data_IF_462030088392
#
_entry.id   IF_462030088392
#
_cell.length_a   1.000
_cell.length_b   1.000
_cell.length_c   1.000
_cell.angle_alpha   90.00
_cell.angle_beta   90.00
_cell.angle_gamma   90.00
#
_symmetry.space_group_name_H-M   'P 1'
#
loop_
_entity.id
_entity.type
_entity.pdbx_description
1 polymer ?
#
# COMPACT_ATOMS: atom_id res chain seq x y z
N UNK A 1 1.59 20.76 2.82
CA UNK A 1 0.25 20.34 3.10
C UNK A 1 -0.75 20.17 1.86
N UNK A 2 -1.34 19.08 1.67
CA UNK A 2 -1.89 18.92 0.54
C UNK A 2 -3.76 19.20 0.97
N UNK A 3 -4.44 18.20 -0.20
CA UNK A 3 -5.77 18.69 -0.19
C UNK A 3 -6.59 18.76 1.82
N UNK A 4 -6.30 17.52 2.26
CA UNK A 4 -6.95 17.47 3.76
C UNK A 4 -5.66 17.32 4.78
N UNK A 5 -6.42 18.55 5.72
CA UNK A 5 -5.19 18.57 6.97
C UNK A 5 -5.54 18.40 8.03
N UNK A 6 -5.01 17.72 8.62
CA UNK A 6 -5.59 17.42 9.89
C UNK A 6 -4.36 17.24 11.15
N UNK A 7 -4.60 17.85 12.00
CA UNK A 7 -3.89 18.08 13.00
C UNK A 7 -4.25 18.32 14.28
N UNK A 8 -3.81 17.37 15.33
CA UNK A 8 -4.58 17.10 16.75
C UNK A 8 -5.96 16.66 16.77
N UNK A 9 -6.05 15.31 16.59
CA UNK A 9 -7.64 14.91 16.18
C UNK A 9 -7.92 14.20 17.33
N UNK A 10 -7.26 14.44 18.54
CA UNK A 10 -7.55 13.92 20.30
C UNK A 10 -8.00 14.66 21.13
N UNK A 11 -9.06 14.50 21.26
CA UNK A 11 -9.94 15.04 22.16
C UNK A 11 -10.97 14.00 22.62
N UNK A 12 -11.74 14.29 24.15
CA UNK A 12 -12.43 13.45 24.80
C UNK A 12 -13.37 13.14 24.19
N UNK A 13 -13.32 13.97 22.87
CA UNK A 13 -15.12 13.45 21.68
C UNK A 13 -14.56 13.46 20.48
N UNK A 14 -13.28 13.09 20.11
CA UNK A 14 -13.47 12.69 18.81
C UNK A 14 -13.91 11.35 18.16
N UNK A 15 -14.18 12.24 17.14
CA UNK A 15 -14.97 11.15 15.89
C UNK A 15 -13.84 10.56 14.90
N UNK A 16 -14.17 9.61 14.74
CA UNK A 16 -13.05 9.00 13.26
C UNK A 16 -13.34 9.50 12.49
N UNK A 17 -12.13 9.83 11.98
CA UNK A 17 -11.89 10.60 10.49
C UNK A 17 -12.75 9.43 8.96
N UNK A 18 -13.04 9.80 8.24
CA UNK A 18 -13.85 8.92 7.61
C UNK A 18 -13.72 9.69 5.90
N UNK A 19 -13.17 9.13 4.93
CA UNK A 19 -13.21 9.54 3.72
C UNK A 19 -13.50 7.82 2.69
N UNK A 20 -14.80 8.80 2.20
CA UNK A 20 -15.63 7.54 1.25
C UNK A 20 -15.55 8.06 -0.28
N UNK A 21 -15.16 7.50 -1.08
CA UNK A 21 -15.84 6.66 -2.61
C UNK A 21 -14.98 8.93 -3.37
N UNK A 22 -13.88 9.74 -2.61
CA UNK A 22 -13.14 10.22 -3.24
C UNK A 22 -11.84 10.27 -3.96
N UNK A 23 -11.76 11.31 -4.59
CA UNK A 23 -10.76 11.31 -5.79
C UNK A 23 -9.82 12.30 -5.53
N UNK A 24 -8.40 12.63 -5.18
CA UNK A 24 -7.09 13.01 -4.62
C UNK A 24 -6.65 13.00 -5.88
N UNK A 25 -6.60 13.86 -7.38
CA UNK A 25 -5.83 13.84 -8.60
C UNK A 25 -4.99 14.76 -8.35
N UNK A 26 -3.87 14.85 -8.73
CA UNK A 26 -2.69 16.16 -9.09
C UNK A 26 -2.26 16.94 -8.14
N UNK A 27 -2.48 16.55 -6.80
CA UNK A 27 -2.34 17.85 -5.66
C UNK A 27 -0.87 18.02 -5.67
N UNK A 28 -0.59 18.80 -5.28
CA UNK A 28 0.53 19.36 -5.12
C UNK A 28 1.14 20.03 -3.65
N UNK A 29 1.93 18.95 -2.78
CA UNK A 29 2.22 19.73 -1.81
C UNK A 29 4.01 20.25 -1.46
N UNK A 30 4.26 21.05 -0.43
CA UNK A 30 5.99 21.23 -0.47
C UNK A 30 6.35 20.71 1.49
N UNK A 31 5.43 19.41 2.51
CA UNK A 31 5.99 19.25 3.35
C UNK A 31 4.51 18.36 3.19
N UNK A 32 4.82 17.11 3.66
CA UNK A 32 3.77 15.82 4.36
C UNK A 32 2.22 15.51 3.38
N UNK A 33 2.00 14.54 3.08
CA UNK A 33 0.48 14.49 2.97
C UNK A 33 0.12 14.88 1.54
N UNK A 34 0.49 15.03 0.61
CA UNK A 34 0.34 15.85 -0.66
C UNK A 34 -0.96 15.54 -0.82
N UNK A 35 -1.91 14.56 -0.98
CA UNK A 35 -3.20 14.24 -0.85
C UNK A 35 -4.34 15.13 0.78
N UNK A 36 -3.51 13.90 1.77
CA UNK A 36 -4.17 13.70 3.17
C UNK A 36 -2.79 13.76 4.06
N UNK A 37 -3.06 14.91 5.11
CA UNK A 37 -2.07 15.02 6.27
C UNK A 37 -3.33 14.55 7.26
N UNK A 38 -2.89 13.72 7.92
CA UNK A 38 -3.77 13.43 9.43
C UNK A 38 -2.34 12.85 10.80
N UNK A 39 -1.92 13.83 11.88
CA UNK A 39 -1.64 13.38 12.97
C UNK A 39 -2.56 14.07 13.80
N UNK A 40 -2.31 12.90 14.48
CA UNK A 40 -2.81 12.46 16.23
C UNK A 40 -2.03 12.42 17.56
N UNK A 41 -2.52 13.69 18.14
CA UNK A 41 -1.11 13.80 19.53
C UNK A 41 -1.77 12.92 20.60
N UNK A 42 -0.52 12.54 20.88
CA UNK A 42 -0.31 11.21 21.68
C UNK A 42 -0.67 11.71 23.14
N UNK A 43 -0.82 10.40 23.96
CA UNK A 43 -1.30 10.89 25.82
C UNK A 43 -2.44 11.58 25.83
N UNK A 44 -3.65 11.68 24.94
CA UNK A 44 -4.69 11.99 25.16
C UNK A 44 -5.76 11.35 25.44
N UNK A 45 -6.61 11.38 26.13
CA UNK A 45 -8.22 10.22 26.25
C UNK A 45 -8.99 11.00 25.32
N UNK A 46 -8.84 9.34 24.65
CA UNK A 46 -9.52 9.36 23.33
C UNK A 46 -9.08 8.80 21.86
N UNK A 47 -8.53 7.41 21.78
CA UNK A 47 -8.17 7.06 20.47
C UNK A 47 -9.61 7.44 19.32
N UNK A 48 -9.01 8.20 18.42
CA UNK A 48 -9.71 8.50 16.86
C UNK A 48 -8.87 7.70 16.21
N UNK A 49 -9.69 7.22 14.92
CA UNK A 49 -9.50 6.75 14.12
C UNK A 49 -9.27 6.90 12.44
N UNK A 50 -8.68 6.41 11.79
CA UNK A 50 -8.28 7.16 10.37
C UNK A 50 -9.06 5.78 9.11
N UNK A 51 -10.37 6.07 8.77
CA UNK A 51 -10.77 4.96 7.95
C UNK A 51 -11.15 5.73 6.28
N UNK A 52 -10.61 5.17 5.53
CA UNK A 52 -10.67 5.65 4.22
C UNK A 52 -10.78 4.38 3.07
N UNK A 53 -11.77 4.38 2.25
CA UNK A 53 -12.47 3.64 1.82
C UNK A 53 -13.32 3.86 0.37
N UNK A 54 -12.48 3.14 -0.70
CA UNK A 54 -12.99 3.43 -1.81
C UNK A 54 -12.55 4.90 -2.29
N UNK A 55 -11.30 5.23 -2.30
CA UNK A 55 -10.47 6.33 -2.70
C UNK A 55 -9.80 6.24 -3.58
N UNK A 56 -9.51 7.22 -4.48
CA UNK A 56 -8.48 7.23 -5.66
C UNK A 56 -7.29 8.44 -5.17
N UNK A 57 -6.16 8.07 -5.17
CA UNK A 57 -5.04 8.76 -4.90
C UNK A 57 -4.19 8.79 -6.30
N UNK A 58 -4.69 9.86 -7.36
CA UNK A 58 -3.62 9.59 -8.50
C UNK A 58 -3.03 10.92 -8.83
N UNK A 59 -1.44 10.87 -9.23
CA UNK A 59 -0.79 11.73 -9.73
C UNK A 59 -0.15 13.03 -8.15
N UNK A 60 -0.33 12.25 -7.23
CA UNK A 60 0.02 13.31 -6.25
C UNK A 60 1.31 13.68 -5.87
N UNK A 61 2.00 14.81 -6.16
CA UNK A 61 3.51 15.02 -5.78
C UNK A 61 3.68 15.70 -4.55
N UNK A 62 4.60 15.15 -3.50
CA UNK A 62 4.76 16.39 -2.53
C UNK A 62 6.64 16.57 -3.32
N UNK A 63 6.86 17.71 -3.62
CA UNK A 63 7.98 18.44 -3.96
C UNK A 63 8.74 18.90 -3.09
N UNK A 64 8.47 19.24 -1.42
CA UNK A 64 9.43 19.51 -0.91
C UNK A 64 10.87 18.85 -0.50
N UNK A 65 11.67 19.35 -0.36
CA UNK A 65 13.32 18.99 -0.09
C UNK A 65 13.52 18.47 1.05
N UNK A 66 12.71 18.64 2.82
CA UNK A 66 12.81 18.72 3.63
C UNK A 66 12.34 17.62 4.36
N UNK A 67 11.25 17.58 4.06
CA UNK A 67 9.87 16.45 5.04
C UNK A 67 8.99 16.45 4.19
N UNK A 68 8.96 15.27 2.75
CA UNK A 68 8.41 15.09 2.07
C UNK A 68 8.36 13.40 2.11
N UNK A 69 7.25 13.54 2.99
CA UNK A 69 6.79 12.09 2.94
C UNK A 69 5.03 11.51 2.68
N UNK A 70 4.58 10.59 2.35
CA UNK A 70 3.03 10.23 1.74
C UNK A 70 2.59 11.23 1.03
N UNK A 71 1.95 10.17 0.12
CA UNK A 71 1.08 10.78 -0.08
C UNK A 71 -0.59 10.90 0.33
N UNK A 72 -0.66 9.93 1.25
CA UNK A 72 -1.09 9.72 2.33
C UNK A 72 -0.49 9.88 3.65
N UNK A 73 -0.45 10.80 4.28
CA UNK A 73 0.27 10.80 6.05
C UNK A 73 -0.70 10.50 7.20
N UNK A 74 0.04 9.56 7.95
CA UNK A 74 -1.07 8.95 8.77
C UNK A 74 -0.43 8.45 10.40
N UNK A 75 -0.58 9.70 11.18
CA UNK A 75 0.63 9.25 12.61
C UNK A 75 -0.55 9.14 13.53
N UNK A 76 0.00 8.35 14.74
CA UNK A 76 -0.58 8.66 15.73
C UNK A 76 -2.34 8.10 16.40
N UNK A 77 -2.86 7.32 15.23
CA UNK A 77 -3.94 6.60 14.89
C UNK A 77 -4.15 5.48 14.44
N UNK A 78 -5.01 4.65 14.43
CA UNK A 78 -5.18 3.49 13.91
C UNK A 78 -5.60 4.07 12.56
N UNK A 79 -5.05 3.56 10.76
CA UNK A 79 -6.17 3.71 9.87
C UNK A 79 -6.66 2.64 9.38
N UNK A 80 -7.39 2.44 8.82
CA UNK A 80 -8.41 1.45 7.93
C UNK A 80 -8.31 1.77 6.48
N UNK A 81 -7.76 1.41 6.01
CA UNK A 81 -7.60 1.42 4.07
C UNK A 81 -8.30 0.02 3.62
N UNK A 82 -9.42 0.63 3.01
CA UNK A 82 -9.94 -0.35 2.15
C UNK A 82 -10.35 0.38 0.66
N UNK A 83 -10.36 -0.77 -0.40
CA UNK A 83 -10.57 -0.81 -1.73
C UNK A 83 -10.42 -0.01 -2.66
N UNK A 84 -8.69 0.74 -2.16
CA UNK A 84 -8.55 2.04 -2.46
C UNK A 84 -7.14 1.64 -3.68
N UNK A 85 -7.27 2.91 -4.44
CA UNK A 85 -5.61 2.78 -5.29
C UNK A 85 -4.68 4.26 -4.43
N UNK A 86 -4.00 4.16 -4.62
CA UNK A 86 -2.53 4.76 -5.05
C UNK A 86 -1.73 4.57 -6.41
N UNK A 87 -1.63 5.56 -7.35
CA UNK A 87 -1.16 5.51 -8.17
C UNK A 87 -0.36 6.08 -9.12
N UNK A 88 1.01 6.26 -9.54
CA UNK A 88 1.54 7.36 -9.96
C UNK A 88 2.11 8.75 -9.03
N UNK A 89 1.70 8.45 -7.80
CA UNK A 89 2.33 9.58 -6.61
C UNK A 89 3.88 9.31 -6.36
N UNK A 90 4.62 10.66 -6.12
CA UNK A 90 5.79 10.94 -6.16
C UNK A 90 6.38 11.66 -4.46
N UNK A 91 6.68 11.22 -3.78
CA UNK A 91 7.58 12.02 -3.04
C UNK A 91 8.83 12.06 -2.83
N UNK A 92 9.48 13.48 -2.30
CA UNK A 92 11.09 13.48 -2.41
C UNK A 92 12.29 12.77 -1.09
N UNK A 93 11.21 12.33 -0.17
CA UNK A 93 12.03 11.55 0.53
C UNK A 93 11.60 10.04 0.97
N UNK A 94 10.22 9.91 1.47
CA UNK A 94 9.75 8.53 1.59
C UNK A 94 8.52 8.76 1.29
N UNK A 95 7.76 7.26 1.29
CA UNK A 95 6.71 6.44 1.03
C UNK A 95 6.20 7.60 -0.28
N UNK A 96 6.11 7.20 -1.62
CA UNK A 96 5.50 7.76 -2.55
C UNK A 96 4.03 7.44 -2.54
N UNK A 97 3.83 6.75 -1.87
CA UNK A 97 1.73 6.61 -1.66
C UNK A 97 1.56 7.04 0.29
N UNK A 98 1.55 6.06 0.99
CA UNK A 98 1.79 5.91 1.99
C UNK A 98 2.76 6.09 3.52
N UNK A 99 2.75 7.16 4.09
CA UNK A 99 3.96 7.44 5.16
C UNK A 99 2.98 6.97 6.57
N UNK A 100 2.91 5.96 7.24
CA UNK A 100 2.90 5.47 8.69
C UNK A 100 3.73 5.91 9.77
N UNK A 101 3.03 6.87 10.39
CA UNK A 101 3.79 7.06 11.77
C UNK A 101 4.33 6.17 12.72
N UNK A 102 5.12 6.71 14.22
CA UNK A 102 4.91 5.27 15.02
C UNK A 102 3.32 5.04 15.52
N UNK A 103 3.35 3.98 16.53
CA UNK A 103 2.45 3.77 17.48
C UNK A 103 1.12 3.66 17.41
N UNK A 104 1.22 2.78 16.20
CA UNK A 104 -0.96 2.38 16.07
C UNK A 104 0.02 1.23 14.89
N UNK A 105 -1.90 0.97 14.84
CA UNK A 105 -1.76 -0.10 13.68
C UNK A 105 -2.57 0.21 12.33
N UNK A 106 -2.36 -0.97 11.67
CA UNK A 106 -2.45 -0.56 10.02
C UNK A 106 -3.50 -1.54 9.74
N UNK A 107 -4.64 -1.80 8.50
CA UNK A 107 -5.02 -2.41 7.75
C UNK A 107 -5.33 -1.91 6.62
N UNK A 108 -5.06 -2.89 5.52
CA UNK A 108 -4.82 -2.37 4.21
C UNK A 108 -5.63 -3.33 3.65
N UNK A 109 -6.87 -3.13 2.54
CA UNK A 109 -7.27 -4.44 2.36
C UNK A 109 -8.15 -3.89 1.16
N UNK A 110 -8.17 -5.00 0.21
CA UNK A 110 -8.37 -4.82 -1.52
C UNK A 110 -7.72 -3.65 -2.39
N UNK A 111 -6.37 -3.44 -1.77
CA UNK A 111 -6.33 -1.69 -2.58
C UNK A 111 -5.09 -2.25 -3.71
N UNK A 112 -4.85 -1.54 -4.61
CA UNK A 112 -4.08 -1.09 -5.47
C UNK A 112 -2.93 -0.04 -5.71
N UNK A 113 -1.39 -0.47 -5.42
CA UNK A 113 -0.50 0.70 -5.33
C UNK A 113 0.15 0.03 -6.45
N UNK A 114 0.27 1.65 -7.55
CA UNK A 114 0.78 1.15 -8.52
C UNK A 114 1.71 2.63 -9.23
N UNK A 115 3.10 2.60 -9.43
CA UNK A 115 3.76 2.87 -9.97
C UNK A 115 3.85 4.41 -9.10
N UNK A 116 4.39 3.98 -7.84
CA UNK A 116 4.15 4.92 -6.71
C UNK A 116 5.76 5.10 -6.89
N UNK A 117 6.45 6.01 -6.32
CA UNK A 117 7.83 6.43 -6.31
C UNK A 117 8.28 7.58 -5.32
N UNK A 118 9.29 7.10 -5.21
CA UNK A 118 10.55 7.99 -3.86
C UNK A 118 11.66 7.91 -3.62
N UNK A 119 12.60 9.03 -4.12
CA UNK A 119 14.08 8.35 -3.77
C UNK A 119 14.85 7.64 -2.50
N UNK A 120 13.84 7.51 -1.57
CA UNK A 120 14.47 6.81 0.12
C UNK A 120 13.48 6.12 -0.02
N UNK A 121 12.85 5.28 1.13
CA UNK A 121 12.29 4.48 1.46
C UNK A 121 11.14 4.03 1.20
N UNK A 122 10.41 3.00 0.78
CA UNK A 122 8.83 2.84 0.77
C UNK A 122 8.25 3.51 -0.65
N UNK A 123 8.24 3.02 -1.84
CA UNK A 123 8.06 3.45 -2.90
C UNK A 123 6.39 3.78 -3.07
N UNK A 124 5.88 1.92 -2.37
CA UNK A 124 4.14 2.43 -1.92
C UNK A 124 4.54 2.72 -0.29
N UNK A 125 4.74 1.89 0.47
CA UNK A 125 4.41 2.05 1.87
C UNK A 125 5.71 2.22 2.63
N UNK A 126 5.57 3.18 3.73
CA UNK A 126 6.69 3.37 4.70
C UNK A 126 5.68 3.22 5.83
N UNK A 127 6.29 1.95 7.04
CA UNK A 127 5.48 1.55 7.99
C UNK A 127 5.83 2.33 9.23
N UNK A 128 6.65 2.66 9.57
CA UNK A 128 7.26 3.79 10.37
C UNK A 128 7.13 2.04 12.31
N UNK A 129 7.29 1.05 11.65
CA UNK A 129 7.73 -0.17 12.40
C UNK A 129 6.58 0.17 13.07
N UNK A 130 5.13 0.41 13.15
CA UNK A 130 3.73 0.09 13.17
C UNK A 130 3.54 -1.67 12.68
N UNK A 131 2.33 -1.88 13.58
CA UNK A 131 2.09 -3.20 12.62
C UNK A 131 1.04 -3.04 11.45
N UNK A 132 1.54 -4.00 10.72
CA UNK A 132 0.65 -3.33 9.62
C UNK A 132 -0.06 -5.13 9.32
N UNK A 133 -1.44 -5.06 8.80
CA UNK A 133 -1.90 -6.08 8.04
C UNK A 133 -1.97 -5.67 6.73
N UNK A 134 -1.59 -6.72 5.77
CA UNK A 134 -2.03 -6.44 4.09
C UNK A 134 -2.74 -7.92 3.47
N UNK A 135 -3.99 -7.31 3.14
CA UNK A 135 -4.82 -8.36 2.34
C UNK A 135 -5.29 -8.25 1.40
N UNK A 136 -5.18 -9.47 0.50
CA UNK A 136 -5.56 -9.16 -0.93
C UNK A 136 -5.35 -8.05 -1.76
N UNK A 137 -4.36 -7.22 -1.56
CA UNK A 137 -3.82 -6.35 -2.10
C UNK A 137 -2.67 -6.56 -3.54
N UNK A 138 -2.65 -5.66 -4.49
CA UNK A 138 -1.56 -5.80 -5.78
C UNK A 138 -1.04 -4.50 -5.49
N UNK A 139 0.45 -5.00 -5.91
CA UNK A 139 1.35 -3.85 -5.47
C UNK A 139 2.66 -4.23 -7.00
N UNK A 140 2.34 -2.82 -7.62
CA UNK A 140 3.33 -3.21 -9.24
C UNK A 140 3.69 -1.68 -9.13
N UNK A 141 5.55 -2.07 -9.94
CA UNK A 141 6.12 -1.15 -10.65
C UNK A 141 6.61 0.22 -9.51
N UNK A 142 6.30 -0.14 -8.00
CA UNK A 142 6.72 1.25 -7.02
C UNK A 142 8.10 1.17 -7.12
N UNK A 143 8.53 2.33 -6.99
CA UNK A 143 10.18 2.57 -6.99
C UNK A 143 10.80 3.23 -5.57
N UNK A 144 11.68 2.28 -5.09
CA UNK A 144 11.84 3.21 -3.83
C UNK A 144 13.64 2.84 -3.37
N UNK A 145 14.22 3.58 -2.12
CA UNK A 145 15.81 2.69 -1.86
C UNK A 145 15.86 1.89 -1.49
N UNK A 146 14.89 1.42 -0.66
CA UNK A 146 14.54 -0.20 0.13
C UNK A 146 12.96 -0.02 0.55
N UNK A 147 12.53 -1.48 0.19
CA UNK A 147 11.27 -1.90 0.51
C UNK A 147 10.17 -0.93 -0.57
N UNK A 148 10.54 -1.33 -2.25
CA UNK A 148 10.14 -0.38 -2.95
C UNK A 148 8.14 -0.78 -3.15
N UNK A 149 7.96 -1.74 -2.06
CA UNK A 149 6.11 -2.14 -2.13
C UNK A 149 6.21 -1.63 -1.01
N UNK A 150 7.31 -2.08 0.08
CA UNK A 150 6.75 -2.14 1.75
C UNK A 150 8.17 -1.70 2.42
N UNK A 151 8.58 -0.99 3.12
CA UNK A 151 8.91 -0.79 4.38
C UNK A 151 9.28 -0.64 5.68
N UNK A 152 9.36 -1.63 6.13
CA UNK A 152 9.22 -1.65 7.51
C UNK A 152 10.18 -2.37 8.26
N UNK A 153 11.08 -2.38 8.69
CA UNK A 153 12.75 -2.93 9.30
C UNK A 153 12.17 -4.12 10.42
N UNK A 154 10.48 -4.14 10.92
CA UNK A 154 10.08 -4.51 11.84
C UNK A 154 9.78 -6.45 11.55
N UNK A 155 10.66 -7.08 11.45
CA UNK A 155 10.17 -8.48 10.88
C UNK A 155 8.52 -9.02 11.38
N UNK A 156 8.36 -9.17 11.90
CA UNK A 156 7.09 -9.64 13.11
C UNK A 156 5.81 -8.26 13.01
N UNK A 157 6.26 -6.75 12.02
CA UNK A 157 5.07 -6.33 12.89
C UNK A 157 4.35 -6.21 11.16
N UNK A 158 4.80 -7.43 10.14
CA UNK A 158 4.15 -6.65 9.06
C UNK A 158 3.40 -8.03 8.82
N UNK A 159 2.12 -8.41 8.48
CA UNK A 159 1.42 -9.77 8.26
C UNK A 159 1.03 -9.72 6.83
N UNK A 160 1.47 -10.40 6.05
CA UNK A 160 1.03 -9.97 4.00
C UNK A 160 0.01 -11.42 4.01
N UNK A 161 -0.77 -11.32 3.32
CA UNK A 161 -1.87 -12.57 2.73
C UNK A 161 -2.51 -12.27 1.82
N UNK A 162 -2.46 -13.12 0.57
CA UNK A 162 -3.13 -13.40 -0.97
C UNK A 162 -2.89 -12.29 -1.46
N UNK A 163 -1.39 -11.76 -1.42
CA UNK A 163 -0.83 -10.73 -1.94
C UNK A 163 -0.16 -10.38 -3.17
N UNK A 164 -0.43 -9.38 -4.22
CA UNK A 164 0.37 -9.83 -5.56
C UNK A 164 1.44 -8.40 -5.39
N UNK A 165 2.99 -9.21 -5.86
CA UNK A 165 3.77 -8.42 -6.09
C UNK A 165 4.69 -7.88 -7.45
N UNK A 166 4.84 -7.10 -8.18
CA UNK A 166 4.78 -7.01 -9.47
C UNK A 166 5.93 -5.87 -9.91
N UNK A 167 7.43 -6.15 -10.57
CA UNK A 167 7.80 -5.50 -11.13
C UNK A 167 7.87 -3.87 -10.21
N UNK A 168 8.29 -4.40 -8.95
CA UNK A 168 8.85 -3.25 -7.90
C UNK A 168 10.01 -3.03 -7.96
N UNK A 169 10.62 -2.15 -7.93
CA UNK A 169 12.16 -2.00 -8.14
C UNK A 169 13.46 -1.13 -7.38
N UNK A 170 14.15 -1.52 -6.67
CA UNK A 170 14.77 -0.87 -6.15
C UNK A 170 15.92 0.12 -6.79
N UNK A 171 15.87 1.61 -6.73
CA UNK A 171 16.37 2.34 -7.37
C UNK A 171 18.05 2.50 -7.40
N UNK A 172 18.39 2.55 -5.92
CA UNK A 172 20.13 2.80 -5.60
C UNK A 172 20.69 1.84 -5.62
N UNK A 173 20.20 0.18 -5.21
CA UNK A 173 21.18 -0.56 -4.79
C UNK A 173 20.08 -2.09 -5.77
N UNK A 174 21.20 -2.70 -6.34
CA UNK A 174 20.98 -3.95 -7.33
C UNK A 174 20.86 -5.26 -6.24
N UNK A 175 21.26 -5.13 -5.21
CA UNK A 175 21.13 -6.05 -4.23
C UNK A 175 20.03 -6.13 -2.88
N UNK A 176 19.33 -4.83 -3.35
CA UNK A 176 18.14 -4.88 -2.06
C UNK A 176 17.26 -5.55 -2.34
N UNK A 177 16.37 -5.83 -1.37
CA UNK A 177 15.38 -6.70 -2.20
C UNK A 177 14.09 -6.14 -2.95
N UNK A 178 13.60 -6.43 -4.02
CA UNK A 178 12.67 -5.89 -4.83
C UNK A 178 11.17 -5.28 -4.45
N UNK A 179 10.61 -5.86 -3.13
CA UNK A 179 9.57 -5.62 -2.49
C UNK A 179 9.24 -4.86 -1.37
N UNK A 180 9.95 -6.23 -0.44
CA UNK A 180 10.00 -5.71 0.64
C UNK A 180 11.51 -5.76 1.65
N UNK A 181 11.44 -4.35 2.37
CA UNK A 181 12.70 -4.13 2.80
C UNK A 181 13.43 -5.91 3.73
N UNK A 182 12.55 -6.67 4.11
CA UNK A 182 12.92 -7.62 4.86
C UNK A 182 11.97 -8.89 4.49
N UNK A 183 12.63 -9.99 4.51
CA UNK A 183 11.50 -10.76 5.29
C UNK A 183 10.47 -11.06 5.94
N UNK A 184 9.57 -10.71 6.10
CA UNK A 184 8.21 -10.63 7.42
C UNK A 184 8.08 -12.15 7.95
N UNK A 185 7.71 -12.27 8.86
CA UNK A 185 7.39 -13.84 9.82
C UNK A 185 6.35 -13.96 9.74
N UNK A 186 5.35 -13.36 9.26
CA UNK A 186 3.83 -14.14 9.20
C UNK A 186 3.35 -13.49 8.12
N UNK A 187 2.38 -14.10 7.54
CA UNK A 187 1.42 -14.53 6.17
C UNK A 187 1.31 -15.59 5.75
N UNK A 188 1.03 -15.21 4.31
CA UNK A 188 0.40 -16.85 3.44
C UNK A 188 0.14 -16.16 1.85
N UNK A 189 0.30 -16.56 0.95
CA UNK A 189 -0.29 -16.96 -0.16
C UNK A 189 0.11 -15.21 -1.10
N UNK A 190 1.46 -15.53 -0.82
CA UNK A 190 2.34 -14.36 -1.54
C UNK A 190 2.46 -13.95 -2.33
N UNK A 191 2.60 -13.68 -4.00
CA UNK A 191 3.12 -14.17 -5.11
C UNK A 191 4.21 -12.74 -5.77
N UNK A 192 5.11 -12.95 -6.13
CA UNK A 192 6.48 -12.01 -6.44
C UNK A 192 6.45 -12.78 -7.78
N UNK A 193 6.79 -11.33 -8.46
CA UNK A 193 7.19 -11.29 -9.94
C UNK A 193 8.16 -10.01 -10.23
N UNK A 194 9.17 -10.32 -11.45
CA UNK A 194 9.85 -11.60 -11.42
C UNK A 194 10.79 -11.95 -10.69
N UNK A 195 11.47 -13.31 -10.39
CA UNK A 195 12.23 -14.02 -9.72
C UNK A 195 13.52 -13.54 -9.23
N UNK A 196 14.21 -12.57 -10.54
CA UNK A 196 14.98 -12.25 -10.53
C UNK A 196 15.44 -10.56 -10.36
N UNK A 197 16.63 -10.21 -9.83
CA UNK A 197 16.69 -8.85 -9.02
C UNK A 197 17.91 -8.34 -10.64
N UNK A 198 17.64 -6.83 -10.69
CA UNK A 198 18.35 -6.53 -12.34
C UNK A 198 19.84 -6.72 -12.15
N UNK A 199 20.12 -7.28 -11.31
CA UNK A 199 22.03 -7.91 -11.14
C UNK A 199 21.62 -9.10 -11.47
N UNK A 200 20.60 -10.26 -11.66
CA UNK A 200 20.13 -11.38 -12.33
C UNK A 200 20.89 -12.33 -11.17
N UNK A 201 20.53 -12.11 -9.68
CA UNK A 201 20.75 -12.80 -8.55
C UNK A 201 19.24 -13.17 -8.43
N UNK A 202 18.65 -13.74 -7.57
CA UNK A 202 17.30 -14.40 -7.26
C UNK A 202 16.87 -13.31 -6.47
N UNK A 203 15.33 -13.09 -6.52
CA UNK A 203 15.36 -12.07 -5.34
C UNK A 203 14.87 -12.59 -4.25
N UNK A 204 14.42 -12.02 -2.80
CA UNK A 204 14.58 -12.08 -1.63
C UNK A 204 12.87 -12.16 -1.53
N UNK A 205 12.47 -13.18 -0.85
CA UNK A 205 10.57 -13.06 -0.27
C UNK A 205 10.34 -11.63 0.79
N UNK A 206 9.56 -11.47 0.65
CA UNK A 206 8.50 -10.77 1.76
C UNK A 206 8.24 -11.36 2.75
N UNK A 207 8.09 -13.08 2.44
CA UNK A 207 7.60 -14.02 3.45
C UNK A 207 8.44 -15.36 3.14
N UNK A 208 8.61 -15.93 3.81
CA UNK A 208 9.61 -17.05 3.57
C UNK A 208 8.86 -18.19 2.75
N UNK A 209 7.75 -18.49 2.69
CA UNK A 209 6.99 -19.11 1.95
C UNK A 209 6.16 -18.51 0.21
N UNK A 210 7.23 -17.34 0.26
CA UNK A 210 6.32 -16.31 -1.12
C UNK A 210 6.63 -17.12 -2.61
N UNK A 211 5.68 -17.01 -3.34
CA UNK A 211 5.93 -17.87 -4.48
C UNK A 211 6.44 -17.21 -5.85
N UNK A 212 7.15 -17.53 -6.11
CA UNK A 212 7.66 -16.45 -7.84
C UNK A 212 6.57 -16.89 -8.90
N UNK A 213 5.87 -16.35 -9.43
CA UNK A 213 4.92 -16.66 -10.58
C UNK A 213 4.92 -15.72 -11.17
N UNK A 214 4.62 -15.50 -12.62
CA UNK A 214 3.99 -14.30 -12.88
C UNK A 214 2.51 -14.15 -13.14
N UNK A 215 1.91 -13.54 -12.24
CA UNK A 215 0.06 -13.35 -12.47
C UNK A 215 -0.45 -12.63 -13.34
N UNK A 216 0.05 -12.67 -14.86
CA UNK A 216 -0.47 -11.58 -15.54
C UNK A 216 -1.16 -10.61 -15.35
N UNK A 217 -1.23 -9.40 -14.98
CA UNK A 217 -1.89 -8.39 -14.61
C UNK A 217 -1.83 -7.53 -15.93
N UNK A 218 -3.35 -7.48 -15.91
CA UNK A 218 -3.00 -6.29 -16.96
C UNK A 218 -3.04 -5.08 -16.63
N UNK A 219 -2.79 -4.17 -17.01
CA UNK A 219 -2.43 -2.79 -17.06
C UNK A 219 -3.38 -1.65 -16.31
N UNK A 220 -2.95 -1.19 -15.53
CA UNK A 220 -3.95 0.00 -14.33
C UNK A 220 -5.00 0.62 -15.16
N UNK A 221 -6.34 0.23 -14.55
CA UNK A 221 -7.33 0.67 -15.91
C UNK A 221 -8.72 0.68 -14.93
N UNK A 222 -10.09 1.55 -15.71
CA UNK A 222 -11.13 0.82 -14.84
C UNK A 222 -11.35 -0.07 -15.13
N UNK A 223 -12.31 -0.82 -14.79
CA UNK A 223 -12.49 -2.39 -14.67
C UNK A 223 -13.83 -2.52 -13.32
N UNK A 224 -14.52 -1.73 -13.64
CA UNK A 224 -16.34 -1.42 -13.28
C UNK A 224 -16.11 -1.07 -11.85
N UNK A 225 -14.98 -0.60 -11.22
CA UNK A 225 -15.81 -0.56 -9.63
C UNK A 225 -15.70 1.27 -9.99
N UNK A 226 -15.32 1.90 -8.19
CA UNK A 226 -15.28 3.38 -8.33
C UNK A 226 -13.60 3.52 -8.44
N UNK A 227 -12.45 2.69 -8.02
CA UNK A 227 -11.65 3.09 -8.02
C UNK A 227 -10.93 2.03 -9.27
N UNK A 228 -9.34 2.65 -9.90
CA UNK A 228 -8.49 2.01 -10.92
C UNK A 228 -7.99 0.79 -9.81
N UNK A 229 -8.08 -0.63 -10.99
CA UNK A 229 -7.45 -1.85 -10.59
C UNK A 229 -6.63 -2.51 -11.45
N UNK A 230 -6.27 -3.02 -10.94
CA UNK A 230 -5.02 -4.23 -12.47
C UNK A 230 -5.85 -5.60 -12.73
N UNK A 231 -6.83 -5.91 -13.33
CA UNK A 231 -6.75 -7.03 -13.81
C UNK A 231 -6.15 -8.69 -13.98
N UNK A 232 -6.39 -9.08 -13.38
CA UNK A 232 -6.07 -11.11 -13.73
C UNK A 232 -6.87 -11.31 -14.40
N UNK A 233 -6.76 -11.95 -15.84
CA UNK A 233 -7.23 -13.19 -16.75
C UNK A 233 -7.63 -14.53 -15.97
N UNK A 234 -8.73 -14.91 -16.34
CA UNK A 234 -9.34 -16.57 -15.82
C UNK A 234 -8.39 -17.86 -16.01
N UNK A 235 -7.06 -17.35 -16.49
CA UNK A 235 -6.25 -18.67 -17.00
C UNK A 235 -4.80 -18.15 -15.92
N UNK A 236 -5.12 -16.99 -15.29
CA UNK A 236 -4.08 -16.33 -14.22
C UNK A 236 -3.42 -17.40 -13.27
N UNK A 237 -2.43 -17.92 -12.98
CA UNK A 237 -2.10 -18.66 -12.16
C UNK A 237 -2.17 -18.52 -10.59
N UNK A 238 -2.93 -17.22 -10.19
CA UNK A 238 -3.14 -17.00 -9.01
C UNK A 238 -4.63 -16.71 -8.67
N UNK A 239 -5.20 -17.61 -9.67
CA UNK A 239 -7.10 -17.36 -9.79
C UNK A 239 -7.65 -18.58 -8.81
N UNK A 240 -8.27 -18.44 -7.98
CA UNK A 240 -8.73 -19.25 -6.77
C UNK A 240 -7.85 -19.77 -6.21
N UNK A 241 -7.17 -19.71 -5.64
CA UNK A 241 -6.40 -20.22 -4.75
C UNK A 241 -6.11 -19.90 -3.32
N UNK A 242 -6.40 -18.47 -3.50
CA UNK A 242 -6.59 -17.61 -1.96
C UNK A 242 -7.79 -18.50 -1.06
N UNK A 243 -8.01 -18.44 0.35
CA UNK A 243 -8.83 -18.43 1.48
C UNK A 243 -8.67 -17.32 2.10
N UNK A 244 -9.57 -17.38 3.41
CA UNK A 244 -9.52 -16.44 3.96
C UNK A 244 -10.01 -14.95 3.79
N UNK A 245 -10.36 -14.67 2.16
CA UNK A 245 -10.85 -13.33 1.78
C UNK A 245 -11.71 -12.90 1.94
N UNK A 246 -11.82 -11.13 2.29
CA UNK A 246 -12.85 -10.44 2.42
C UNK A 246 -13.96 -10.90 1.02
N UNK A 247 -15.30 -10.54 1.67
CA UNK A 247 -16.90 -10.89 0.91
C UNK A 247 -16.74 -10.13 -0.55
N UNK A 248 -16.05 -9.33 -0.69
CA UNK A 248 -16.11 -8.73 -2.20
C UNK A 248 -14.31 -8.58 -2.60
N UNK A 249 -14.25 -7.98 -3.20
CA UNK A 249 -12.65 -7.12 -4.12
C UNK A 249 -12.83 -5.73 -4.39
N UNK A 250 -11.65 -5.28 -4.88
CA UNK A 250 -11.64 -4.01 -4.42
C UNK A 250 -13.17 -3.02 -5.42
N UNK A 251 -13.60 -3.75 -6.09
CA UNK A 251 -14.56 -2.96 -7.07
C UNK A 251 -15.95 -3.21 -6.22
N UNK A 252 -15.95 -3.92 -5.23
CA UNK A 252 -17.19 -3.90 -4.63
C UNK A 252 -18.10 -5.62 -4.78
N UNK A 253 -17.26 -6.13 -5.73
CA UNK A 253 -17.90 -7.61 -6.41
C UNK A 253 -17.52 -8.72 -5.50
N UNK A 254 -18.52 -9.45 -5.68
CA UNK A 254 -18.71 -10.66 -4.73
C UNK A 254 -17.27 -11.48 -5.06
N UNK A 255 -16.74 -12.08 -4.15
CA UNK A 255 -15.20 -12.97 -4.54
C UNK A 255 -15.92 -14.38 -4.46
N UNK A 256 -15.31 -15.67 -5.12
CA UNK A 256 -15.34 -16.62 -4.91
C UNK A 256 -15.21 -17.12 -3.85
N UNK A 257 -15.52 -18.35 -3.00
CA UNK A 257 -15.47 -18.67 -2.13
C UNK A 257 -14.02 -19.25 -1.90
N UNK A 258 -13.13 -19.70 -2.94
CA UNK A 258 -11.71 -19.41 -2.94
C UNK A 258 -11.11 -18.44 -4.03
N UNK A 259 -11.12 -17.96 -3.39
CA UNK A 259 -10.34 -16.55 -4.28
C UNK A 259 -9.55 -15.82 -4.87
N UNK A 260 -9.36 -15.25 -5.86
CA UNK A 260 -8.01 -14.79 -6.65
C UNK A 260 -7.20 -14.14 -5.39
N UNK A 261 -5.92 -13.96 -5.86
CA UNK A 261 -4.91 -13.48 -5.56
C UNK A 261 -4.80 -11.82 -5.61
N UNK A 262 -4.49 -11.28 -4.55
CA UNK A 262 -4.70 -9.61 -4.77
C UNK A 262 -6.06 -9.01 -5.02
N UNK A 263 -6.22 -7.53 -5.39
CA UNK A 263 -7.23 -6.26 -4.65
C UNK A 263 -8.20 -6.90 -6.30
N UNK A 264 -8.22 -7.46 -6.54
CA UNK A 264 -8.88 -8.27 -8.07
C UNK A 264 -9.64 -9.35 -7.99
N UNK A 265 -10.83 -9.64 -8.55
CA UNK A 265 -10.98 -11.29 -8.73
C UNK A 265 -11.89 -11.34 -10.11
N UNK A 266 -11.45 -12.08 -10.44
CA UNK A 266 -11.50 -12.64 -11.95
C UNK A 266 -12.67 -13.32 -11.90
N UNK A 267 -14.00 -12.90 -13.38
CA UNK A 267 -15.17 -13.20 -13.79
C UNK A 267 -15.08 -14.64 -14.78
#
# INVERSE_FOLDING_TARGET
>A
MGAVYIDGMNYTLAKPFHLLRTIFNDNISHCHGSAVFSYYYKNKPGVSSAFIEECGFYNNTDSGTITSTGTLYNEGAPLKLLSSTFANNTTQKHAGAIFLGLDATTEIINCTFFNNKTPGNGGAIFGGRQKIRILNCTFSENEGSYGPAIFNDVPDAVTIMNTIFVNNNPIINQYAYRNCTVTYTTGSNVFQWPKEKSNGKPDNTCISDAVFIDPQLDSLKSNGGFTLTMAIGKNSPVVGICDSCPETDQRGLPRKKRCDAGAYESR
#
